data_IF_114327494194
#
_entry.id   IF_114327494194
#
_cell.length_a   1.000
_cell.length_b   1.000
_cell.length_c   1.000
_cell.angle_alpha   90.00
_cell.angle_beta   90.00
_cell.angle_gamma   90.00
#
_symmetry.space_group_name_H-M   'P 1'
#
loop_
_entity.id
_entity.type
_entity.pdbx_description
1 polymer ?
#
# COMPACT_ATOMS: atom_id res chain seq x y z
N UNK A 1 22.36 6.42 5.91
CA UNK A 1 21.09 5.71 4.97
C UNK A 1 20.25 6.44 6.48
N UNK A 2 18.84 6.37 5.25
CA UNK A 2 17.77 6.45 6.27
C UNK A 2 17.12 5.10 6.46
N UNK A 3 16.97 4.48 7.23
CA UNK A 3 16.45 3.09 7.90
C UNK A 3 15.54 2.70 7.70
N UNK A 4 14.42 4.12 8.29
CA UNK A 4 12.99 4.33 7.88
C UNK A 4 12.66 4.00 6.72
N UNK A 5 13.03 4.41 5.71
CA UNK A 5 12.68 4.31 3.86
C UNK A 5 13.22 3.24 3.77
N UNK A 6 14.58 2.44 3.78
CA UNK A 6 14.69 1.33 3.42
C UNK A 6 13.70 0.17 3.71
N UNK A 7 13.15 0.51 4.89
CA UNK A 7 12.19 -0.56 5.60
C UNK A 7 11.09 -0.69 4.43
N UNK A 8 10.39 0.78 4.64
CA UNK A 8 9.27 0.97 3.63
C UNK A 8 9.75 0.28 2.34
N UNK A 9 10.66 0.81 1.51
CA UNK A 9 10.99 0.48 0.70
C UNK A 9 11.15 -1.46 0.24
N UNK A 10 11.75 -1.63 1.11
CA UNK A 10 11.23 -3.28 1.39
C UNK A 10 10.33 -3.99 1.60
N UNK A 11 9.32 -3.23 2.50
CA UNK A 11 8.42 -3.86 2.69
C UNK A 11 7.55 -3.73 1.53
N UNK A 12 7.01 -2.57 0.89
CA UNK A 12 6.39 -2.44 -0.34
C UNK A 12 6.70 -3.38 -1.07
N UNK A 13 8.31 -3.70 -1.29
CA UNK A 13 8.75 -4.60 -2.85
C UNK A 13 8.17 -6.40 -2.00
N UNK A 14 8.17 -6.27 -0.94
CA UNK A 14 8.16 -7.66 -0.67
C UNK A 14 6.50 -8.05 -0.29
N UNK A 15 5.71 -6.86 0.15
CA UNK A 15 4.07 -7.18 0.30
C UNK A 15 3.59 -7.23 -0.59
N UNK A 16 4.15 -6.65 -1.97
CA UNK A 16 3.97 -6.34 -3.74
C UNK A 16 4.22 -7.95 -3.95
N UNK A 17 4.91 -8.53 -3.92
CA UNK A 17 5.51 -9.68 -4.15
C UNK A 17 5.06 -10.87 -3.71
N UNK A 18 4.56 -11.00 -2.85
CA UNK A 18 4.14 -12.33 -1.61
C UNK A 18 2.91 -12.32 -1.09
N UNK A 19 2.21 -10.62 -0.91
CA UNK A 19 1.68 -10.58 0.35
C UNK A 19 1.43 -10.36 1.55
N UNK A 20 0.70 -10.07 1.96
CA UNK A 20 0.99 -9.51 3.46
C UNK A 20 1.28 -10.76 4.31
N UNK A 21 0.24 -12.03 4.57
CA UNK A 21 0.24 -13.20 4.90
C UNK A 21 1.46 -13.68 5.07
N UNK A 22 1.97 -13.65 3.59
CA UNK A 22 3.01 -14.61 3.43
C UNK A 22 4.73 -13.47 3.31
N UNK A 23 4.46 -12.64 3.87
CA UNK A 23 5.65 -11.41 4.38
C UNK A 23 5.58 -11.31 5.90
N UNK A 24 6.91 -12.04 6.57
CA UNK A 24 7.72 -11.33 7.52
C UNK A 24 8.40 -10.73 8.10
N UNK A 25 8.64 -9.98 9.02
CA UNK A 25 9.41 -9.34 9.61
C UNK A 25 11.32 -9.40 9.46
N UNK A 26 11.31 -11.02 9.20
CA UNK A 26 13.03 -11.12 9.22
C UNK A 26 12.92 -11.22 7.42
N UNK A 27 12.21 -11.28 6.67
CA UNK A 27 12.18 -11.28 5.33
C UNK A 27 12.45 -9.51 4.68
N UNK A 28 12.03 -8.55 5.84
CA UNK A 28 11.77 -7.59 5.08
C UNK A 28 13.25 -6.92 6.14
N UNK A 29 13.49 -7.78 7.39
CA UNK A 29 15.04 -6.58 7.83
C UNK A 29 16.19 -7.59 6.48
N UNK A 30 16.11 -9.01 6.44
CA UNK A 30 16.96 -9.68 5.43
C UNK A 30 17.54 -8.81 3.76
N UNK A 31 16.47 -8.20 3.79
CA UNK A 31 16.17 -7.47 2.61
C UNK A 31 16.85 -6.03 2.66
N UNK A 32 16.51 -5.32 3.77
CA UNK A 32 16.79 -3.97 4.09
C UNK A 32 18.39 -4.23 4.88
N UNK A 33 18.88 -5.81 5.38
CA UNK A 33 20.50 -5.57 5.72
C UNK A 33 20.24 -4.71 7.13
N UNK A 34 19.41 -5.02 7.95
CA UNK A 34 19.47 -4.37 9.49
C UNK A 34 19.13 -5.67 10.22
N UNK A 35 19.09 -5.52 11.32
CA UNK A 35 19.04 -6.24 12.36
C UNK A 35 17.34 -5.91 12.95
N UNK A 36 17.13 -6.96 13.56
CA UNK A 36 15.48 -7.49 13.67
C UNK A 36 15.13 -5.97 14.97
N UNK A 37 15.68 -5.92 15.87
CA UNK A 37 16.06 -5.01 16.89
C UNK A 37 15.79 -3.36 16.20
N UNK A 38 16.17 -3.24 15.20
CA UNK A 38 16.20 -1.76 14.35
C UNK A 38 14.97 -1.71 13.82
N UNK A 39 14.44 -3.09 12.75
CA UNK A 39 13.02 -3.13 12.70
C UNK A 39 11.75 -2.43 13.76
N UNK A 40 11.93 -3.04 14.72
CA UNK A 40 11.29 -2.63 15.82
C UNK A 40 11.20 -1.24 16.51
N UNK A 41 12.55 -0.64 16.53
CA UNK A 41 12.59 0.93 16.58
C UNK A 41 11.82 1.07 16.09
N UNK A 42 11.19 1.26 14.83
CA UNK A 42 10.70 2.24 13.62
C UNK A 42 9.17 1.87 13.25
N UNK A 43 9.24 0.29 13.75
CA UNK A 43 7.49 -0.02 13.65
C UNK A 43 7.00 -1.02 14.91
N UNK A 44 6.23 -1.28 15.11
CA UNK A 44 6.07 -2.16 16.49
C UNK A 44 5.35 -3.35 15.95
N UNK A 45 4.77 -3.62 14.61
CA UNK A 45 4.64 -4.96 14.35
C UNK A 45 4.73 -4.76 12.43
N UNK A 46 4.36 -6.01 11.71
CA UNK A 46 4.86 -5.74 10.52
C UNK A 46 2.96 -5.39 9.76
N UNK A 47 2.17 -5.36 10.90
CA UNK A 47 0.62 -4.48 10.42
C UNK A 47 0.85 -3.18 10.78
N UNK A 48 1.58 -2.45 11.46
CA UNK A 48 1.60 -0.72 11.48
C UNK A 48 2.71 -0.45 9.94
N UNK A 49 3.53 -1.38 9.51
CA UNK A 49 4.49 -0.96 8.57
C UNK A 49 3.40 -1.13 7.36
N UNK A 50 2.35 -2.32 7.30
CA UNK A 50 1.63 -2.26 6.36
C UNK A 50 0.58 -1.43 5.72
N UNK A 51 -0.36 -0.76 6.97
CA UNK A 51 -0.91 -0.26 7.22
C UNK A 51 -0.14 1.78 6.78
N UNK A 52 1.06 1.49 7.01
CA UNK A 52 1.48 2.96 6.44
C UNK A 52 1.64 2.69 4.58
N UNK A 53 2.26 1.50 5.08
CA UNK A 53 2.39 1.56 3.11
C UNK A 53 0.94 1.48 2.21
N UNK A 54 0.33 1.08 2.59
CA UNK A 54 -1.23 0.90 2.29
C UNK A 54 -1.86 2.69 2.31
N UNK A 55 -2.25 2.97 2.84
CA UNK A 55 -2.14 4.68 3.41
C UNK A 55 -1.46 5.40 2.58
N UNK A 56 -0.03 5.09 2.07
CA UNK A 56 0.56 6.08 0.99
C UNK A 56 0.29 5.28 -0.29
N UNK A 57 0.06 4.20 -0.61
CA UNK A 57 -0.83 3.88 -2.15
C UNK A 57 -2.06 4.34 -2.14
N UNK A 58 -3.09 4.36 -1.56
CA UNK A 58 -4.37 4.48 -1.35
C UNK A 58 -4.37 6.50 -1.60
N UNK A 59 -3.55 7.05 -0.97
CA UNK A 59 -3.74 8.66 -0.99
C UNK A 59 -2.92 9.26 -2.87
N UNK A 60 -2.35 7.99 -3.17
CA UNK A 60 -1.53 8.28 -4.36
C UNK A 60 -2.44 7.65 -4.95
N UNK A 61 -3.50 6.63 -5.15
CA UNK A 61 -4.88 6.60 -5.95
C UNK A 61 -5.88 7.63 -6.08
N UNK A 62 -6.30 8.40 -4.95
CA UNK A 62 -7.31 9.34 -4.96
C UNK A 62 -7.05 10.64 -5.35
N UNK A 63 -5.46 10.90 -5.68
CA UNK A 63 -4.93 12.12 -6.36
C UNK A 63 -4.77 11.62 -8.02
N UNK A 64 -4.80 10.51 -7.78
CA UNK A 64 -5.00 10.25 -9.76
C UNK A 64 -6.45 10.08 -10.01
N UNK A 65 -7.33 9.97 -9.80
CA UNK A 65 -8.52 9.83 -9.58
C UNK A 65 -8.73 10.80 -9.61
N UNK A 66 -8.81 11.90 -8.61
CA UNK A 66 -8.94 13.00 -8.76
C UNK A 66 -8.32 14.14 -9.90
N UNK A 67 -7.50 13.57 -10.14
CA UNK A 67 -6.76 14.19 -11.61
C UNK A 67 -6.90 14.21 -12.91
N UNK A 68 -8.00 12.92 -13.21
CA UNK A 68 -8.74 12.02 -13.80
C UNK A 68 -9.92 12.60 -14.10
N UNK A 69 -11.19 12.48 -13.06
CA UNK A 69 -12.24 13.36 -13.22
C UNK A 69 -11.98 14.64 -13.70
N UNK A 70 -13.46 14.64 -14.96
CA UNK A 70 -13.93 15.90 -15.56
C UNK A 70 -15.19 16.41 -14.07
N UNK A 71 -14.40 17.23 -13.11
CA UNK A 71 -16.09 17.44 -12.23
C UNK A 71 -16.50 18.45 -12.70
N UNK A 72 -16.75 19.25 -13.39
CA UNK A 72 -17.48 19.70 -14.24
C UNK A 72 -18.65 19.19 -15.52
N UNK A 73 -18.56 17.72 -15.36
CA UNK A 73 -19.52 17.42 -15.95
C UNK A 73 -20.99 17.02 -15.52
N UNK A 74 -21.83 16.12 -16.04
CA UNK A 74 -22.77 15.56 -15.58
C UNK A 74 -22.65 14.57 -13.72
N UNK A 75 -22.54 15.14 -12.87
CA UNK A 75 -23.07 14.65 -11.62
C UNK A 75 -22.78 12.61 -11.79
N UNK A 76 -23.91 12.05 -12.49
CA UNK A 76 -24.12 11.06 -11.90
C UNK A 76 -22.84 9.90 -12.71
N UNK A 77 -22.44 10.49 -14.04
CA UNK A 77 -21.07 10.27 -14.90
C UNK A 77 -19.77 10.50 -14.21
N UNK A 78 -20.05 11.78 -13.15
CA UNK A 78 -18.51 11.86 -12.24
C UNK A 78 -18.68 10.74 -11.50
N UNK A 79 -19.90 10.36 -10.50
CA UNK A 79 -19.64 9.48 -9.57
C UNK A 79 -19.62 7.86 -10.09
N UNK A 80 -19.72 7.45 -11.72
CA UNK A 80 -19.54 6.24 -11.82
C UNK A 80 -18.44 6.31 -12.23
N UNK A 81 -17.67 6.93 -12.82
CA UNK A 81 -15.96 7.37 -12.88
C UNK A 81 -15.29 6.95 -12.08
N UNK A 82 -16.21 7.53 -11.02
CA UNK A 82 -14.83 7.53 -9.54
C UNK A 82 -15.19 5.65 -9.05
N UNK A 83 -16.32 5.00 -9.15
CA UNK A 83 -16.45 4.42 -8.87
C UNK A 83 -15.62 3.32 -9.05
N UNK A 84 -15.92 3.59 -10.83
CA UNK A 84 -14.53 2.67 -11.63
C UNK A 84 -13.29 2.66 -11.59
N UNK A 85 -12.69 3.61 -11.94
CA UNK A 85 -11.56 3.79 -11.27
C UNK A 85 -10.65 3.57 -9.93
N UNK A 86 -11.93 3.78 -8.69
CA UNK A 86 -11.43 3.50 -7.48
C UNK A 86 -11.05 1.71 -7.44
N UNK A 87 -12.44 1.05 -8.26
CA UNK A 87 -12.23 -0.44 -8.35
C UNK A 87 -11.10 -0.90 -8.98
N UNK A 88 -10.64 -0.24 -10.62
CA UNK A 88 -10.21 -0.89 -11.10
C UNK A 88 -8.26 -0.38 -10.00
N UNK A 89 -8.27 1.12 -9.91
CA UNK A 89 -7.21 1.03 -9.10
C UNK A 89 -6.99 0.17 -8.02
N UNK A 90 -7.50 0.09 -7.16
CA UNK A 90 -7.78 -1.33 -5.88
C UNK A 90 -7.21 -2.34 -5.88
N UNK A 91 -7.35 -2.99 -7.49
CA UNK A 91 -7.79 -4.34 -7.84
C UNK A 91 -6.77 -4.71 -8.34
N UNK A 92 -6.16 -3.52 -9.13
CA UNK A 92 -4.71 -3.47 -9.89
C UNK A 92 -3.20 -3.24 -9.06
N UNK A 93 -3.52 -2.32 -8.09
CA UNK A 93 -2.18 -2.85 -7.16
C UNK A 93 -2.18 -3.62 -6.21
N UNK A 94 -1.24 -4.29 -5.93
CA UNK A 94 -0.89 -5.56 -5.12
C UNK A 94 -1.25 -5.21 -3.86
N UNK A 95 -0.50 -3.59 -3.45
CA UNK A 95 -0.58 -3.55 -1.59
C UNK A 95 -2.72 -3.03 -1.44
N UNK A 96 -3.15 -2.51 -2.14
CA UNK A 96 -4.63 -2.14 -2.20
C UNK A 96 -5.43 -2.91 -2.11
N UNK A 97 -5.25 -4.27 -3.07
CA UNK A 97 -5.88 -5.60 -3.09
C UNK A 97 -5.93 -6.19 -2.11
N UNK A 98 -5.23 -6.41 -1.49
CA UNK A 98 -5.03 -7.06 0.38
C UNK A 98 -6.29 -6.68 0.48
N UNK A 99 -6.88 -5.21 1.09
CA UNK A 99 -8.14 -5.52 1.19
C UNK A 99 -9.38 -6.30 1.13
N UNK A 100 -9.21 -6.82 -0.53
CA UNK A 100 -10.56 -8.24 -0.98
C UNK A 100 -9.94 -9.14 -0.37
N UNK A 101 -8.60 -9.32 -0.07
CA UNK A 101 -8.14 -10.51 0.43
C UNK A 101 -7.96 -11.20 1.51
N UNK A 102 -8.37 -10.45 2.43
CA UNK A 102 -8.36 -10.46 3.88
C UNK A 102 -9.65 -11.32 3.91
N UNK A 103 -9.39 -12.03 5.38
CA UNK A 103 -9.87 -13.24 6.11
C UNK A 103 -11.18 -12.33 6.90
N UNK A 104 -12.45 -12.97 6.52
CA UNK A 104 -13.58 -12.53 7.14
C UNK A 104 -13.99 -13.16 8.42
#
# INVERSE_FOLDING_TARGET
>A
MDKKAEILRCGRELFSANGFKDTNVSDITKKAGIAAGTFYLYYPSKDELFIEIYNEENIRLKREIMSALDLDGDPMAVIGEMIRLNYEGMTANPILREWYNRDV
#
